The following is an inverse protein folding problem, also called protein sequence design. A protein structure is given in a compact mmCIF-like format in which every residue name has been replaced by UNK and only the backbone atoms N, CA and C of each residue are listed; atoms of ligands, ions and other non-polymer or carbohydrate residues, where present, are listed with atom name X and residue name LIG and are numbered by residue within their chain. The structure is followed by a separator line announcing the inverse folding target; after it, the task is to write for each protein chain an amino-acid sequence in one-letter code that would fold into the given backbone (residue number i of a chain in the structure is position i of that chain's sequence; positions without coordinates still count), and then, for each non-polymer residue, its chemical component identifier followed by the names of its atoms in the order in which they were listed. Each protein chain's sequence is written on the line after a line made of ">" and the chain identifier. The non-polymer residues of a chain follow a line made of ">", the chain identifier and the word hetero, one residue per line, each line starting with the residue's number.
data_IF_794033692544
#
_entry.id   IF_794033692544
#
_cell.length_a   1.000
_cell.length_b   1.000
_cell.length_c   1.000
_cell.angle_alpha   90.00
_cell.angle_beta   90.00
_cell.angle_gamma   90.00
#
_symmetry.space_group_name_H-M   'P 1'
#
loop_
_entity.id
_entity.type
_entity.pdbx_description
1 polymer ?
#
# COMPACT_ATOMS: atom_id res chain seq x y z
N UNK A 1 -72.33 47.83 182.49
CA UNK A 1 -71.82 48.18 181.41
C UNK A 1 -70.71 48.62 180.78
N UNK A 2 -69.85 47.95 181.41
CA UNK A 2 -68.41 47.90 181.61
C UNK A 2 -67.67 46.55 181.00
N UNK A 3 -68.31 45.47 180.78
CA UNK A 3 -67.17 44.08 180.34
C UNK A 3 -67.79 43.80 178.51
N UNK A 4 -68.84 44.77 178.43
CA UNK A 4 -68.70 44.19 176.89
C UNK A 4 -67.91 44.92 175.72
N UNK A 5 -67.20 46.10 176.66
CA UNK A 5 -66.43 46.95 175.44
C UNK A 5 -64.84 46.16 175.17
N UNK A 6 -64.88 46.29 176.49
CA UNK A 6 -63.14 45.58 176.15
C UNK A 6 -62.94 43.80 175.50
N UNK A 7 -64.06 42.91 175.23
CA UNK A 7 -64.44 41.51 174.33
C UNK A 7 -64.49 42.38 173.36
N UNK A 8 -64.44 42.99 172.57
CA UNK A 8 -64.91 43.44 171.27
C UNK A 8 -63.25 44.04 170.92
N UNK A 9 -62.95 44.86 171.36
CA UNK A 9 -61.26 45.39 171.26
C UNK A 9 -60.27 44.21 171.03
N UNK A 10 -60.04 43.20 172.15
CA UNK A 10 -59.22 42.30 171.53
C UNK A 10 -59.17 41.36 170.63
N UNK A 11 -60.61 41.04 170.59
CA UNK A 11 -60.74 40.48 169.00
C UNK A 11 -60.77 41.09 167.67
N UNK A 12 -61.10 42.12 168.09
CA UNK A 12 -60.83 43.26 166.13
C UNK A 12 -59.23 42.93 166.17
N UNK A 13 -58.36 43.18 167.19
CA UNK A 13 -56.82 43.13 167.71
C UNK A 13 -56.06 42.21 166.90
N UNK A 14 -56.67 40.74 166.98
CA UNK A 14 -56.59 38.92 166.74
C UNK A 14 -56.93 39.33 165.27
N UNK A 15 -58.26 39.61 165.17
CA UNK A 15 -58.42 39.53 163.20
C UNK A 15 -57.36 40.30 162.42
N UNK A 16 -56.69 41.68 162.89
CA UNK A 16 -55.46 42.14 162.43
C UNK A 16 -54.29 41.83 162.30
N UNK A 17 -53.92 41.13 162.81
CA UNK A 17 -52.80 40.38 162.72
C UNK A 17 -53.18 39.10 162.67
N UNK A 18 -54.42 38.28 162.43
CA UNK A 18 -54.15 36.83 161.50
C UNK A 18 -54.21 37.60 160.00
N UNK A 19 -55.31 38.67 160.17
CA UNK A 19 -54.98 39.36 158.64
C UNK A 19 -53.55 39.78 157.46
N UNK A 20 -52.96 40.33 158.78
CA UNK A 20 -51.53 41.08 158.48
C UNK A 20 -50.86 39.62 157.80
N UNK A 21 -51.11 38.23 158.95
CA UNK A 21 -50.10 37.36 158.95
C UNK A 21 -50.37 36.39 157.80
N UNK A 22 -51.56 36.58 157.21
CA UNK A 22 -52.00 36.09 156.18
C UNK A 22 -51.96 37.25 154.98
N UNK A 23 -51.35 38.02 154.69
CA UNK A 23 -51.04 38.58 153.81
C UNK A 23 -49.74 38.78 153.47
N UNK A 24 -48.72 38.65 154.94
CA UNK A 24 -47.63 38.43 154.57
C UNK A 24 -47.30 37.05 154.02
N UNK A 25 -47.61 36.08 154.12
CA UNK A 25 -47.85 34.79 153.88
C UNK A 25 -48.30 34.20 152.19
N UNK A 26 -49.21 35.66 151.84
CA UNK A 26 -49.60 35.66 150.54
C UNK A 26 -48.76 36.45 149.66
N UNK A 27 -47.80 37.62 150.12
CA UNK A 27 -46.66 38.05 149.26
C UNK A 27 -45.66 36.72 149.43
N UNK A 28 -45.56 35.95 150.54
CA UNK A 28 -44.53 34.95 150.19
C UNK A 28 -44.84 33.74 149.44
N UNK A 29 -46.04 33.53 149.23
CA UNK A 29 -46.06 32.40 148.15
C UNK A 29 -46.14 33.11 147.17
N UNK A 30 -46.89 34.53 146.76
CA UNK A 30 -46.80 35.14 145.39
C UNK A 30 -45.14 35.35 144.73
N UNK A 31 -44.34 35.50 145.59
CA UNK A 31 -42.50 35.25 145.76
C UNK A 31 -42.40 34.45 144.75
N UNK A 32 -42.66 33.15 145.50
CA UNK A 32 -42.02 31.75 145.57
C UNK A 32 -42.81 31.09 144.44
N UNK A 33 -44.15 31.96 143.81
CA UNK A 33 -44.69 31.61 142.64
C UNK A 33 -43.80 32.30 141.36
N UNK A 34 -43.58 33.25 141.57
CA UNK A 34 -42.94 34.29 140.37
C UNK A 34 -41.64 33.42 140.51
N UNK A 35 -40.74 33.17 141.16
CA UNK A 35 -39.45 32.41 141.53
C UNK A 35 -39.68 30.92 140.93
N UNK A 36 -40.76 30.30 140.66
CA UNK A 36 -40.69 29.17 140.09
C UNK A 36 -41.09 29.40 138.65
N UNK A 37 -41.60 30.00 138.34
CA UNK A 37 -42.17 30.53 137.30
C UNK A 37 -40.67 30.94 136.01
N UNK A 38 -40.13 31.70 137.37
CA UNK A 38 -38.78 31.94 136.08
C UNK A 38 -37.89 31.08 135.97
N UNK A 39 -37.40 29.94 136.90
CA UNK A 39 -37.08 28.93 136.92
C UNK A 39 -37.46 27.86 136.05
N UNK A 40 -39.01 27.61 135.57
CA UNK A 40 -39.37 27.18 134.58
C UNK A 40 -39.57 27.02 133.32
N UNK A 41 -39.06 28.62 132.95
CA UNK A 41 -38.85 29.39 131.91
C UNK A 41 -37.53 29.37 131.91
N UNK A 42 -36.57 29.36 132.77
CA UNK A 42 -34.90 29.05 132.21
C UNK A 42 -35.28 27.62 131.99
N UNK A 43 -36.01 26.48 132.48
CA UNK A 43 -35.54 24.93 132.07
C UNK A 43 -35.85 24.43 130.50
N UNK A 44 -37.14 25.54 130.55
CA UNK A 44 -37.62 25.74 129.27
C UNK A 44 -36.82 25.78 127.92
N UNK A 45 -36.14 27.22 128.22
CA UNK A 45 -35.22 27.62 127.46
C UNK A 45 -33.70 26.84 126.97
N UNK A 46 -33.08 26.19 128.26
CA UNK A 46 -32.79 25.19 128.43
C UNK A 46 -32.70 24.03 127.60
N UNK A 47 -33.70 23.39 127.68
CA UNK A 47 -34.42 22.52 126.60
C UNK A 47 -34.12 22.37 125.49
N UNK A 48 -35.46 23.69 125.06
CA UNK A 48 -35.23 24.16 123.66
C UNK A 48 -33.92 24.62 122.75
N UNK A 49 -33.16 25.22 123.82
CA UNK A 49 -31.26 25.16 123.21
C UNK A 49 -31.23 23.68 123.08
N UNK A 50 -31.22 22.92 123.82
CA UNK A 50 -30.61 21.45 123.78
C UNK A 50 -31.56 20.43 122.03
N UNK A 51 -32.64 20.54 122.53
CA UNK A 51 -33.85 20.20 121.21
C UNK A 51 -33.02 20.90 119.72
N UNK A 52 -32.64 22.38 119.97
CA UNK A 52 -32.47 22.86 118.62
C UNK A 52 -31.25 22.59 118.62
N UNK A 53 -29.97 22.03 119.27
CA UNK A 53 -28.82 22.09 118.75
C UNK A 53 -28.56 20.35 118.09
N UNK A 54 -29.24 19.41 119.04
CA UNK A 54 -29.49 18.04 118.41
C UNK A 54 -29.74 17.74 117.37
N UNK A 55 -31.02 18.63 117.14
CA UNK A 55 -31.84 19.06 115.71
C UNK A 55 -30.48 19.87 114.42
N UNK A 56 -30.16 20.87 115.28
CA UNK A 56 -28.66 20.91 113.54
C UNK A 56 -27.83 19.95 113.94
N UNK A 57 -27.12 19.08 114.67
CA UNK A 57 -26.46 18.55 114.75
C UNK A 57 -26.69 16.89 114.02
N UNK A 58 -27.84 16.58 114.09
CA UNK A 58 -28.60 15.84 113.20
C UNK A 58 -28.91 16.43 111.23
N UNK A 59 -29.40 17.33 111.61
CA UNK A 59 -29.51 17.85 109.90
C UNK A 59 -27.91 18.26 109.54
N UNK A 60 -26.60 18.54 109.92
CA UNK A 60 -25.52 18.47 109.98
C UNK A 60 -24.81 17.36 109.38
N UNK A 61 -25.10 16.49 110.31
CA UNK A 61 -24.70 14.97 109.91
C UNK A 61 -25.45 14.11 108.03
N UNK A 62 -26.61 14.49 108.44
CA UNK A 62 -27.71 13.86 107.30
C UNK A 62 -27.46 14.46 106.16
N UNK A 63 -26.82 15.97 106.20
CA UNK A 63 -26.14 16.98 105.22
C UNK A 63 -24.69 16.49 104.36
N UNK A 64 -23.87 16.55 105.37
CA UNK A 64 -22.50 15.34 104.93
C UNK A 64 -22.62 14.17 104.76
N UNK A 65 -23.91 13.07 105.07
CA UNK A 65 -24.39 12.27 104.50
C UNK A 65 -24.65 12.10 102.84
N UNK A 66 -25.48 13.10 103.06
CA UNK A 66 -26.52 13.32 101.51
C UNK A 66 -25.27 14.08 100.57
N UNK A 67 -24.13 14.43 100.97
CA UNK A 67 -23.01 15.33 100.01
C UNK A 67 -22.22 14.12 99.40
N UNK A 68 -21.72 13.30 100.92
CA UNK A 68 -20.74 11.97 100.18
C UNK A 68 -21.70 10.96 99.70
N UNK A 69 -23.13 11.18 100.03
CA UNK A 69 -23.35 10.21 98.68
C UNK A 69 -24.01 10.67 97.42
N UNK A 70 -24.46 11.89 97.22
CA UNK A 70 -23.87 12.57 96.07
C UNK A 70 -22.96 12.84 95.05
N UNK A 71 -21.35 12.89 95.91
CA UNK A 71 -20.29 12.59 95.52
C UNK A 71 -19.57 11.34 95.04
N UNK A 72 -20.39 10.03 96.04
CA UNK A 72 -20.38 8.85 95.34
C UNK A 72 -21.09 8.62 94.16
N UNK A 73 -21.99 8.75 93.89
CA UNK A 73 -23.09 8.76 92.89
C UNK A 73 -22.58 9.07 91.27
N UNK A 74 -22.34 10.56 91.83
CA UNK A 74 -21.40 11.31 90.62
C UNK A 74 -20.19 10.48 90.17
N UNK A 75 -19.61 9.82 90.64
CA UNK A 75 -18.06 9.33 91.10
C UNK A 75 -18.65 8.23 90.04
N UNK A 76 -19.51 7.44 90.34
CA UNK A 76 -20.02 6.11 89.82
C UNK A 76 -20.58 6.23 87.95
N UNK A 77 -21.00 7.75 88.43
CA UNK A 77 -22.28 7.90 87.14
C UNK A 77 -20.88 8.31 86.08
N UNK A 78 -20.01 9.00 86.53
CA UNK A 78 -18.95 9.10 85.99
C UNK A 78 -17.98 7.98 85.44
N UNK A 79 -17.34 6.76 86.04
CA UNK A 79 -16.94 5.89 85.98
C UNK A 79 -17.74 5.18 85.01
N UNK A 80 -18.93 4.61 85.07
CA UNK A 80 -20.06 4.23 83.51
C UNK A 80 -19.80 4.93 82.67
N UNK A 81 -20.00 6.06 82.90
CA UNK A 81 -20.03 7.00 81.60
C UNK A 81 -18.97 6.52 80.56
N UNK A 82 -17.53 6.96 81.44
CA UNK A 82 -16.48 6.46 81.00
C UNK A 82 -16.34 4.88 80.51
N UNK A 83 -16.76 3.77 80.80
CA UNK A 83 -16.92 2.66 80.78
C UNK A 83 -17.41 2.20 79.16
N UNK A 84 -18.74 2.92 79.33
CA UNK A 84 -19.62 3.31 77.83
C UNK A 84 -18.99 3.47 77.00
N UNK A 85 -18.19 4.97 77.20
CA UNK A 85 -17.44 5.29 76.02
C UNK A 85 -16.11 4.85 75.35
N UNK A 86 -15.84 4.63 76.46
CA UNK A 86 -14.55 3.31 76.01
C UNK A 86 -15.18 1.76 75.25
N UNK A 87 -16.33 1.20 75.68
CA UNK A 87 -16.65 0.34 75.06
C UNK A 87 -17.49 0.77 73.64
N UNK A 88 -17.91 2.20 73.13
CA UNK A 88 -18.37 2.16 72.15
C UNK A 88 -17.11 2.55 70.88
N UNK A 89 -16.24 2.86 71.94
CA UNK A 89 -14.80 3.60 70.98
C UNK A 89 -14.18 1.58 70.40
N UNK A 90 -13.88 0.74 71.09
CA UNK A 90 -13.78 -0.14 71.04
C UNK A 90 -14.30 -0.62 69.82
N UNK A 91 -16.09 -0.45 70.23
CA UNK A 91 -16.47 -1.29 69.05
C UNK A 91 -16.29 -0.67 68.12
N UNK A 92 -16.51 0.55 67.66
CA UNK A 92 -15.91 1.48 66.50
C UNK A 92 -14.78 1.03 65.63
N UNK A 93 -14.01 1.26 66.57
CA UNK A 93 -12.48 0.64 66.02
C UNK A 93 -12.41 -0.98 65.00
N UNK A 94 -13.17 -1.91 66.17
CA UNK A 94 -13.71 -3.01 65.53
C UNK A 94 -14.14 -3.00 63.92
N UNK A 95 -15.43 -2.39 63.74
CA UNK A 95 -15.84 -1.95 62.63
C UNK A 95 -14.82 -1.60 61.41
N UNK A 96 -14.18 -0.89 61.91
CA UNK A 96 -12.97 -0.31 61.10
C UNK A 96 -12.57 -1.05 60.88
N UNK A 97 -11.54 -2.17 61.29
CA UNK A 97 -10.64 -2.79 61.23
C UNK A 97 -11.31 -3.97 60.58
N UNK A 98 -12.60 -4.60 60.60
CA UNK A 98 -13.18 -5.10 59.77
C UNK A 98 -13.25 -5.18 58.46
N UNK A 99 -13.90 -3.41 58.24
CA UNK A 99 -14.00 -3.27 56.88
C UNK A 99 -12.98 -2.78 56.45
N UNK A 100 -11.64 -2.87 56.97
CA UNK A 100 -10.15 -2.44 56.35
C UNK A 100 -9.72 -3.85 55.89
N UNK A 101 -10.04 -5.04 56.51
CA UNK A 101 -9.70 -6.08 56.36
C UNK A 101 -10.82 -7.07 54.81
N UNK A 102 -11.71 -6.52 54.83
CA UNK A 102 -12.78 -6.70 53.44
C UNK A 102 -12.35 -6.14 52.86
N UNK A 103 -11.83 -4.77 52.38
CA UNK A 103 -11.05 -3.81 51.41
C UNK A 103 -10.20 -4.13 51.07
N UNK A 104 -9.04 -4.88 51.95
CA UNK A 104 -8.06 -5.73 51.74
C UNK A 104 -8.44 -6.88 50.95
N UNK A 105 -8.96 -7.77 51.45
CA UNK A 105 -9.62 -8.95 51.01
C UNK A 105 -9.72 -8.77 49.27
N UNK A 106 -10.75 -7.66 49.08
CA UNK A 106 -11.37 -7.28 47.72
C UNK A 106 -10.37 -6.98 46.77
N UNK A 107 -9.53 -5.88 47.37
CA UNK A 107 -8.25 -5.13 46.79
C UNK A 107 -7.35 -6.13 45.91
N UNK A 108 -7.36 -7.73 46.70
CA UNK A 108 -5.83 -8.78 46.66
C UNK A 108 -6.93 -9.40 45.39
N UNK A 109 -8.40 -10.08 45.61
CA UNK A 109 -9.03 -10.64 44.66
C UNK A 109 -8.94 -9.93 42.96
N UNK A 110 -8.80 -8.15 43.43
CA UNK A 110 -8.92 -7.67 41.96
C UNK A 110 -7.69 -8.23 41.39
N UNK A 111 -6.97 -7.48 42.59
CA UNK A 111 -5.17 -7.78 41.60
C UNK A 111 -4.82 -9.41 40.93
N UNK A 112 -5.73 -10.23 41.72
CA UNK A 112 -5.53 -11.72 41.31
C UNK A 112 -6.03 -11.63 40.00
N UNK A 113 -7.52 -11.32 39.75
CA UNK A 113 -7.81 -11.26 38.48
C UNK A 113 -7.15 -10.75 37.15
N UNK A 114 -6.57 -9.43 37.99
CA UNK A 114 -5.64 -8.66 36.60
C UNK A 114 -4.51 -9.05 36.59
N UNK A 115 -3.84 -9.65 37.33
CA UNK A 115 -2.57 -10.81 36.81
C UNK A 115 -3.06 -12.18 36.02
N UNK A 116 -4.14 -12.50 36.17
CA UNK A 116 -4.74 -13.35 35.56
C UNK A 116 -4.89 -13.28 34.28
N UNK A 117 -5.52 -12.05 34.36
CA UNK A 117 -6.11 -11.71 32.83
C UNK A 117 -4.72 -10.79 32.18
N UNK A 118 -3.58 -10.35 32.70
CA UNK A 118 -2.58 -10.18 31.87
C UNK A 118 -1.83 -11.12 31.77
N UNK A 119 -1.50 -12.31 32.26
CA UNK A 119 -1.13 -14.01 31.95
C UNK A 119 -1.62 -14.52 30.58
N UNK A 120 -3.35 -13.84 30.66
CA UNK A 120 -3.52 -14.56 29.32
C UNK A 120 -3.46 -13.96 28.42
N UNK A 121 -3.63 -12.45 28.28
CA UNK A 121 -3.12 -11.09 27.43
C UNK A 121 -1.69 -11.31 26.79
N UNK A 122 -0.97 -11.76 28.04
CA UNK A 122 0.57 -11.72 27.52
C UNK A 122 0.91 -13.06 26.42
N UNK A 123 0.03 -14.35 26.42
CA UNK A 123 -0.19 -15.46 25.99
C UNK A 123 -0.90 -15.69 24.64
N UNK A 124 -1.60 -14.48 24.32
CA UNK A 124 -2.69 -14.03 22.70
C UNK A 124 -1.34 -13.43 22.53
N UNK A 125 -0.77 -12.62 22.83
CA UNK A 125 0.22 -11.28 22.56
C UNK A 125 1.21 -12.61 21.72
N UNK A 126 1.84 -13.51 22.40
CA UNK A 126 2.75 -14.34 22.36
C UNK A 126 2.12 -15.17 20.94
N UNK A 127 1.15 -15.47 20.91
CA UNK A 127 0.21 -16.71 20.06
C UNK A 127 0.31 -15.56 18.44
N UNK A 128 0.26 -14.41 18.80
CA UNK A 128 0.09 -13.57 17.35
C UNK A 128 1.22 -13.12 17.07
N UNK A 129 2.69 -13.23 18.09
CA UNK A 129 3.70 -13.02 17.84
C UNK A 129 3.80 -14.05 16.66
N UNK A 130 3.60 -15.64 17.49
CA UNK A 130 4.26 -16.81 16.15
C UNK A 130 3.73 -16.55 14.96
N UNK A 131 2.22 -16.10 14.98
CA UNK A 131 1.99 -16.49 13.76
C UNK A 131 2.22 -14.46 12.78
N UNK A 132 2.55 -14.42 13.15
CA UNK A 132 2.94 -12.99 12.53
C UNK A 132 4.54 -13.49 11.85
N UNK A 133 5.34 -14.26 12.61
CA UNK A 133 6.42 -14.82 11.99
C UNK A 133 6.41 -15.80 11.01
N UNK A 134 5.34 -16.28 11.23
CA UNK A 134 5.11 -17.65 10.31
C UNK A 134 4.64 -17.03 8.76
N UNK A 135 3.98 -16.29 8.99
CA UNK A 135 3.48 -15.26 7.59
C UNK A 135 4.72 -14.35 7.57
N UNK A 136 5.54 -13.95 8.21
CA UNK A 136 6.87 -13.11 7.46
C UNK A 136 7.79 -14.22 6.68
N UNK A 137 8.06 -15.74 7.45
CA UNK A 137 8.58 -16.58 6.82
C UNK A 137 7.86 -17.06 5.15
N UNK A 138 6.50 -16.90 5.23
CA UNK A 138 6.15 -17.77 4.02
C UNK A 138 5.82 -16.08 2.98
N UNK A 139 5.97 -15.26 3.41
CA UNK A 139 6.49 -14.03 2.49
C UNK A 139 7.69 -13.92 1.65
N UNK A 140 8.69 -14.09 3.08
CA UNK A 140 10.02 -13.89 2.73
C UNK A 140 10.19 -15.37 1.58
N UNK A 141 9.67 -17.02 1.40
CA UNK A 141 10.09 -17.66 0.67
C UNK A 141 9.34 -17.12 -0.95
N UNK A 142 7.93 -16.69 -0.81
CA UNK A 142 7.58 -16.14 -1.80
C UNK A 142 7.96 -15.25 -2.88
N UNK A 143 9.11 -14.56 -2.07
CA UNK A 143 9.47 -12.95 -2.55
C UNK A 143 10.82 -13.74 -3.33
N UNK A 144 11.81 -14.75 -2.13
CA UNK A 144 12.46 -15.58 -3.01
C UNK A 144 12.40 -16.34 -4.25
N UNK A 145 11.45 -17.44 -3.71
CA UNK A 145 10.66 -17.50 -5.32
C UNK A 145 10.88 -16.80 -6.76
N UNK A 146 10.05 -15.85 -6.66
CA UNK A 146 9.65 -14.63 -7.34
C UNK A 146 10.83 -14.01 -8.11
N UNK A 147 12.61 -13.78 -7.10
CA UNK A 147 13.48 -13.73 -7.50
C UNK A 147 14.11 -14.57 -8.26
N UNK A 148 14.02 -15.92 -8.19
CA UNK A 148 14.65 -17.28 -8.91
C UNK A 148 13.66 -17.07 -10.45
N UNK A 149 12.36 -16.85 -10.07
CA UNK A 149 11.46 -17.27 -11.86
C UNK A 149 11.88 -15.68 -12.57
N UNK A 150 12.08 -14.62 -12.00
CA UNK A 150 12.98 -13.60 -12.65
C UNK A 150 14.51 -13.63 -13.16
N UNK A 151 15.11 -14.09 -12.37
CA UNK A 151 16.57 -14.89 -12.96
C UNK A 151 16.44 -15.47 -13.78
N UNK A 152 15.96 -16.26 -14.15
CA UNK A 152 15.26 -17.42 -14.89
C UNK A 152 14.67 -16.57 -16.53
N UNK A 153 13.95 -15.55 -16.37
CA UNK A 153 13.68 -14.76 -17.26
C UNK A 153 14.30 -14.03 -17.84
N UNK A 154 14.74 -13.34 -16.93
CA UNK A 154 16.02 -12.60 -17.32
C UNK A 154 17.08 -13.07 -18.28
N UNK A 155 17.73 -14.37 -17.82
CA UNK A 155 18.33 -15.41 -18.73
C UNK A 155 18.31 -16.13 -20.33
N UNK A 156 16.68 -16.10 -20.25
CA UNK A 156 15.77 -16.66 -20.96
C UNK A 156 15.84 -15.21 -22.58
N UNK A 157 15.73 -14.26 -21.68
CA UNK A 157 15.50 -13.32 -22.84
C UNK A 157 17.19 -12.63 -23.03
N UNK A 158 18.42 -12.78 -22.47
CA UNK A 158 19.23 -12.62 -22.87
C UNK A 158 19.53 -13.58 -24.16
N UNK A 159 19.46 -14.94 -23.87
CA UNK A 159 19.72 -15.63 -24.58
C UNK A 159 18.77 -15.57 -26.04
N UNK A 160 17.79 -15.02 -25.76
CA UNK A 160 16.92 -15.03 -27.16
C UNK A 160 17.57 -13.58 -28.30
N UNK A 161 18.32 -12.77 -27.04
CA UNK A 161 18.81 -11.80 -27.86
C UNK A 161 20.24 -11.56 -28.55
N UNK A 162 20.84 -12.63 -28.04
CA UNK A 162 22.41 -13.46 -28.68
C UNK A 162 21.74 -14.21 -29.51
N UNK A 163 20.74 -15.04 -29.59
CA UNK A 163 19.54 -15.92 -30.73
C UNK A 163 19.80 -14.52 -32.01
N UNK A 164 18.61 -13.93 -31.64
CA UNK A 164 18.67 -12.52 -32.18
C UNK A 164 19.93 -11.88 -33.26
N UNK A 165 20.71 -11.66 -32.56
CA UNK A 165 22.10 -11.14 -33.09
C UNK A 165 22.95 -12.00 -34.20
N UNK A 166 22.91 -13.84 -33.38
CA UNK A 166 23.19 -14.76 -34.42
C UNK A 166 22.50 -14.72 -35.77
N UNK A 167 21.36 -14.49 -35.12
CA UNK A 167 20.71 -14.84 -36.94
C UNK A 167 20.38 -13.71 -37.62
N UNK A 168 20.76 -12.59 -37.03
CA UNK A 168 20.44 -10.98 -37.85
C UNK A 168 22.00 -10.99 -38.93
N UNK A 169 23.31 -11.84 -37.93
CA UNK A 169 24.85 -11.63 -38.83
C UNK A 169 24.92 -12.93 -39.56
N UNK A 170 24.48 -13.83 -39.28
CA UNK A 170 24.15 -15.19 -40.72
C UNK A 170 23.09 -14.45 -41.63
N UNK A 171 22.55 -13.56 -41.43
CA UNK A 171 21.56 -13.14 -42.81
C UNK A 171 22.22 -12.37 -43.60
N UNK A 172 23.40 -11.11 -42.64
CA UNK A 172 23.79 -10.34 -43.37
C UNK A 172 25.12 -10.97 -44.00
N UNK A 173 25.68 -12.35 -43.47
CA UNK A 173 27.27 -12.61 -44.26
C UNK A 173 26.17 -13.65 -45.52
N UNK A 174 24.78 -13.71 -45.37
CA UNK A 174 23.91 -14.56 -46.92
C UNK A 174 24.19 -13.88 -47.89
N UNK A 175 23.61 -11.98 -47.31
CA UNK A 175 23.00 -10.99 -48.32
C UNK A 175 24.81 -10.62 -49.10
N UNK A 176 25.66 -10.27 -48.10
CA UNK A 176 26.81 -10.30 -48.34
C UNK A 176 27.07 -11.39 -50.04
N UNK A 177 27.26 -12.72 -49.57
CA UNK A 177 27.53 -13.61 -50.17
C UNK A 177 26.32 -13.31 -51.47
N UNK A 178 24.93 -13.49 -51.67
CA UNK A 178 24.34 -13.73 -52.55
C UNK A 178 24.67 -11.98 -53.57
N UNK A 179 25.05 -10.74 -52.84
CA UNK A 179 25.48 -9.89 -54.04
C UNK A 179 27.00 -9.98 -54.43
N UNK A 180 28.19 -10.96 -53.86
CA UNK A 180 29.01 -11.21 -54.36
C UNK A 180 28.72 -11.97 -55.80
N UNK A 181 27.71 -12.92 -55.77
CA UNK A 181 27.61 -13.64 -56.99
C UNK A 181 27.03 -12.80 -57.99
N UNK A 182 26.18 -12.25 -57.67
CA UNK A 182 25.46 -10.81 -58.85
C UNK A 182 26.49 -9.83 -59.27
N UNK A 183 27.70 -9.44 -58.79
CA UNK A 183 28.31 -8.65 -59.23
C UNK A 183 29.46 -9.39 -60.29
N UNK A 184 29.61 -10.65 -59.15
CA UNK A 184 30.29 -11.98 -60.64
C UNK A 184 29.56 -12.44 -61.68
N UNK A 185 28.64 -12.13 -61.63
CA UNK A 185 27.64 -12.37 -62.88
C UNK A 185 27.34 -11.10 -63.77
N UNK A 186 27.28 -10.06 -63.14
CA UNK A 186 27.49 -8.67 -64.03
C UNK A 186 28.74 -8.41 -64.83
N UNK A 187 29.64 -9.32 -64.00
CA UNK A 187 31.07 -9.03 -64.60
C UNK A 187 30.76 -9.80 -65.98
N UNK A 188 30.63 -10.80 -65.46
CA UNK A 188 30.71 -12.19 -66.48
C UNK A 188 29.89 -11.87 -67.93
N UNK A 189 28.51 -11.22 -67.77
CA UNK A 189 27.57 -10.58 -68.75
C UNK A 189 28.31 -9.64 -69.49
N UNK A 190 29.07 -8.44 -69.05
CA UNK A 190 29.91 -7.81 -69.45
C UNK A 190 31.17 -8.44 -70.76
N UNK A 191 31.70 -8.98 -69.85
CA UNK A 191 32.73 -10.29 -70.96
C UNK A 191 32.33 -10.47 -72.14
N UNK A 192 31.29 -11.39 -71.61
CA UNK A 192 30.38 -12.11 -73.04
C UNK A 192 29.97 -11.10 -73.92
N UNK A 193 29.72 -10.01 -73.38
CA UNK A 193 29.18 -8.98 -74.58
C UNK A 193 30.19 -8.53 -75.38
N UNK A 194 31.49 -7.85 -74.71
CA UNK A 194 32.36 -7.59 -74.83
C UNK A 194 33.40 -8.89 -76.01
N UNK A 195 32.90 -9.32 -75.93
CA UNK A 195 33.66 -10.87 -76.59
C UNK A 195 32.72 -10.93 -78.20
N UNK A 196 31.22 -11.19 -77.84
CA UNK A 196 30.70 -11.03 -78.99
C UNK A 196 30.50 -9.94 -79.79
N UNK A 197 30.89 -8.81 -79.59
CA UNK A 197 31.04 -7.46 -80.05
C UNK A 197 32.61 -7.66 -80.71
N UNK A 198 33.16 -8.19 -80.48
CA UNK A 198 34.71 -8.41 -81.17
C UNK A 198 34.75 -9.35 -82.35
N UNK A 199 33.88 -10.39 -81.66
CA UNK A 199 33.93 -11.38 -83.17
C UNK A 199 32.94 -10.67 -84.49
N UNK A 200 31.94 -9.85 -83.77
CA UNK A 200 31.23 -9.46 -84.81
C UNK A 200 31.85 -7.87 -85.32
N UNK A 201 32.80 -7.54 -84.87
CA UNK A 201 33.97 -6.67 -85.43
C UNK A 201 34.65 -7.26 -86.49
N UNK A 202 35.44 -7.96 -85.96
CA UNK A 202 36.07 -8.99 -87.27
C UNK A 202 35.26 -9.59 -88.34
N UNK A 203 34.27 -9.85 -88.15
CA UNK A 203 33.28 -10.65 -89.32
C UNK A 203 32.93 -8.76 -90.12
N UNK A 204 32.48 -7.95 -89.43
CA UNK A 204 32.42 -6.57 -90.18
C UNK A 204 33.65 -6.63 -90.80
N UNK A 205 34.85 -6.40 -90.27
CA UNK A 205 36.06 -6.19 -91.43
C UNK A 205 36.66 -6.95 -92.31
N UNK A 206 36.35 -8.23 -92.27
CA UNK A 206 36.40 -9.48 -93.11
C UNK A 206 35.01 -8.99 -94.35
N UNK A 207 34.40 -8.85 -93.88
CA UNK A 207 33.00 -8.22 -94.64
C UNK A 207 33.45 -6.47 -95.72
N UNK A 208 34.10 -5.76 -95.17
CA UNK A 208 34.67 -4.75 -95.86
C UNK A 208 35.42 -4.89 -96.89
N UNK A 209 36.53 -6.06 -95.96
CA UNK A 209 37.74 -6.12 -96.80
C UNK A 209 37.06 -7.47 -98.51
N UNK A 210 36.19 -7.86 -98.13
CA UNK A 210 35.38 -8.52 -99.41
C UNK A 210 34.63 -7.63 -100.43
N UNK A 211 34.25 -6.18 -99.62
CA UNK A 211 33.64 -5.46 -100.56
C UNK A 211 34.57 -4.81 -101.40
N UNK A 212 35.74 -4.48 -100.66
CA UNK A 212 36.62 -3.58 -101.18
C UNK A 212 37.06 -4.42 -102.39
N UNK A 213 37.39 -6.14 -102.55
CA UNK A 213 38.15 -6.29 -103.33
C UNK A 213 36.77 -6.73 -104.05
N UNK A 214 36.05 -7.14 -104.21
CA UNK A 214 34.69 -7.60 -105.21
C UNK A 214 34.81 -5.52 -105.95
N UNK A 215 34.47 -4.16 -105.32
CA UNK A 215 34.74 -3.06 -106.07
C UNK A 215 36.15 -3.10 -107.04
N UNK A 216 37.32 -4.08 -106.45
CA UNK A 216 38.25 -3.50 -107.00
C UNK A 216 38.33 -4.22 -108.23
N UNK A 217 37.78 -5.24 -108.22
CA UNK A 217 37.95 -6.42 -109.32
C UNK A 217 36.63 -5.76 -110.14
N UNK A 218 35.28 -5.29 -110.12
CA UNK A 218 34.50 -4.90 -110.96
C UNK A 218 35.36 -2.99 -111.49
N UNK A 219 36.06 -2.57 -111.22
CA UNK A 219 36.59 -1.90 -111.46
C UNK A 219 37.62 -1.99 -112.30
N UNK A 220 37.98 -2.71 -112.14
CA UNK A 220 39.21 -3.47 -113.13
C UNK A 220 38.92 -4.38 -114.59
N UNK A 221 37.91 -4.77 -114.42
CA UNK A 221 36.67 -5.22 -115.43
C UNK A 221 36.09 -4.15 -116.43
N UNK A 222 35.93 -3.55 -116.02
CA UNK A 222 34.91 -1.90 -116.24
C UNK A 222 35.86 -1.06 -116.88
N UNK A 223 37.02 -1.09 -116.27
CA UNK A 223 38.26 -0.27 -117.40
C UNK A 223 38.92 -1.30 -118.26
N UNK A 224 39.24 -2.09 -118.27
CA UNK A 224 39.42 -2.87 -119.57
C UNK A 224 38.84 -2.83 -120.31
N UNK A 225 37.51 -3.21 -119.78
CA UNK A 225 36.29 -3.80 -120.88
C UNK A 225 36.17 -2.05 -121.62
N UNK A 226 36.04 -1.10 -121.38
CA UNK A 226 35.98 0.35 -121.92
C UNK A 226 37.63 0.55 -122.79
N UNK A 227 38.88 0.13 -122.44
CA UNK A 227 39.83 0.12 -122.94
C UNK A 227 39.55 -0.78 -124.11
N UNK A 228 39.36 -1.86 -124.09
CA UNK A 228 38.91 -2.98 -125.00
C UNK A 228 37.87 -2.34 -126.71
N UNK A 229 37.23 -1.31 -125.91
CA UNK A 229 35.87 -0.76 -126.63
C UNK A 229 36.05 0.17 -127.00
N UNK A 230 37.44 0.84 -127.07
CA UNK A 230 38.04 2.31 -127.44
C UNK A 230 37.33 3.37 -126.76
N UNK A 231 36.59 3.31 -125.97
CA UNK A 231 35.82 4.38 -125.11
C UNK A 231 36.68 5.45 -124.33
N UNK A 232 37.84 5.16 -124.27
CA UNK A 232 38.80 5.93 -123.53
C UNK A 232 39.87 6.66 -124.92
N UNK A 233 39.63 6.72 -125.69
CA UNK A 233 40.27 7.21 -127.23
C UNK A 233 40.87 8.75 -126.79
N UNK A 234 40.01 9.65 -126.22
CA UNK A 234 40.45 10.90 -126.52
C UNK A 234 40.84 11.35 -124.84
N UNK A 235 41.64 10.36 -123.81
CA UNK A 235 42.27 11.28 -122.24
C UNK A 235 43.76 11.71 -122.52
N UNK A 236 44.03 12.43 -121.85
CA UNK A 236 45.74 12.83 -121.74
C UNK A 236 46.10 12.05 -121.13
N UNK A 237 45.60 11.73 -120.10
CA UNK A 237 46.58 10.52 -119.11
C UNK A 237 45.66 9.53 -118.90
N UNK A 238 46.14 8.29 -120.14
CA UNK A 238 45.51 6.64 -119.86
C UNK A 238 46.76 5.74 -119.72
N UNK A 239 46.39 5.79 -118.05
CA UNK A 239 46.79 4.67 -117.17
C UNK A 239 46.90 3.48 -117.99
N UNK A 240 47.94 2.79 -118.32
CA UNK A 240 47.62 1.19 -118.84
C UNK A 240 47.04 0.26 -118.47
N UNK A 241 46.35 -0.56 -118.84
CA UNK A 241 45.49 -1.46 -118.05
C UNK A 241 46.43 -2.74 -117.11
N UNK A 242 47.63 -2.87 -117.12
CA UNK A 242 48.68 -3.42 -116.36
C UNK A 242 48.37 -2.59 -114.98
N UNK A 243 49.25 -0.86 -115.31
CA UNK A 243 49.19 0.04 -113.95
C UNK A 243 48.23 0.47 -113.32
N UNK A 244 46.97 0.10 -114.02
CA UNK A 244 45.80 -0.13 -113.45
C UNK A 244 45.58 -0.92 -112.63
N UNK A 245 45.52 -2.30 -113.05
CA UNK A 245 45.58 -3.70 -111.82
C UNK A 245 46.59 -3.84 -111.11
N UNK A 246 48.09 -3.31 -111.10
CA UNK A 246 49.19 -3.17 -110.08
C UNK A 246 48.65 -2.05 -109.03
N UNK A 247 47.97 -1.00 -109.30
CA UNK A 247 47.39 0.11 -108.38
C UNK A 247 46.09 -0.75 -107.92
N UNK A 248 45.16 -1.24 -108.01
CA UNK A 248 44.03 -2.09 -107.65
C UNK A 248 44.43 -3.55 -106.70
N UNK A 249 45.49 -3.97 -106.93
CA UNK A 249 45.91 -5.18 -106.31
C UNK A 249 45.66 -6.36 -106.95
N UNK A 250 44.78 -6.22 -108.07
CA UNK A 250 44.41 -7.11 -108.91
C UNK A 250 45.33 -8.52 -109.88
N UNK A 251 45.09 -9.69 -109.61
CA UNK A 251 46.04 -10.42 -110.50
C UNK A 251 46.01 -10.62 -111.91
N UNK A 252 46.89 -10.43 -112.72
CA UNK A 252 46.48 -10.39 -114.86
C UNK A 252 45.82 -11.44 -114.37
N UNK A 253 45.88 -13.01 -114.41
CA UNK A 253 45.80 -14.01 -115.05
C UNK A 253 44.37 -14.49 -115.00
N UNK A 254 43.43 -13.77 -113.62
CA UNK A 254 42.46 -14.54 -112.98
C UNK A 254 41.05 -13.63 -113.48
N UNK A 255 41.08 -13.07 -114.06
CA UNK A 255 39.27 -12.53 -114.82
C UNK A 255 38.37 -13.23 -114.80
N UNK A 256 38.40 -14.43 -114.68
CA UNK A 256 36.96 -15.06 -114.48
C UNK A 256 36.09 -14.98 -113.26
N UNK A 257 35.00 -13.64 -113.18
CA UNK A 257 34.23 -13.24 -112.59
C UNK A 257 34.03 -14.56 -111.32
N UNK A 258 34.21 -16.05 -112.44
CA UNK A 258 33.46 -17.10 -111.44
C UNK A 258 34.81 -17.73 -110.58
N UNK A 259 35.80 -17.52 -111.25
CA UNK A 259 37.01 -18.28 -110.01
C UNK A 259 37.11 -17.31 -108.81
N UNK A 260 36.79 -15.35 -109.10
CA UNK A 260 37.02 -14.38 -107.87
C UNK A 260 35.89 -14.76 -106.94
N UNK A 261 34.86 -15.05 -107.47
CA UNK A 261 33.51 -15.56 -106.85
C UNK A 261 33.37 -16.32 -106.09
N UNK A 262 34.04 -17.95 -106.56
CA UNK A 262 34.36 -18.67 -105.93
C UNK A 262 35.45 -19.05 -104.38
N UNK A 263 36.24 -18.04 -104.26
CA UNK A 263 37.52 -17.69 -103.63
C UNK A 263 36.94 -16.71 -102.91
N UNK A 264 35.89 -15.82 -103.22
CA UNK A 264 35.26 -15.31 -102.25
C UNK A 264 34.17 -16.39 -101.09
N UNK A 265 33.45 -16.79 -101.87
CA UNK A 265 32.56 -17.95 -101.56
C UNK A 265 32.95 -19.03 -100.42
N UNK A 266 34.75 -19.42 -100.61
CA UNK A 266 35.22 -19.90 -99.36
C UNK A 266 35.86 -18.95 -98.16
N UNK A 267 35.93 -17.54 -98.65
CA UNK A 267 36.48 -16.88 -97.93
C UNK A 267 35.37 -16.59 -96.81
N UNK A 268 33.70 -16.50 -97.08
CA UNK A 268 32.41 -15.89 -96.65
C UNK A 268 31.98 -16.84 -95.61
N UNK A 269 32.24 -18.26 -95.87
CA UNK A 269 31.89 -19.00 -94.29
C UNK A 269 32.09 -19.07 -93.10
N UNK A 270 30.90 -17.75 -92.80
CA UNK A 270 30.67 -17.13 -91.50
C UNK A 270 29.42 -18.35 -90.76
N UNK A 271 31.08 -19.38 -90.24
CA UNK A 271 29.94 -20.35 -89.25
C UNK A 271 29.38 -19.42 -87.74
N UNK A 272 28.32 -19.54 -87.70
CA UNK A 272 27.38 -19.20 -86.60
C UNK A 272 27.40 -20.20 -85.63
N UNK A 273 27.90 -20.07 -84.40
CA UNK A 273 27.65 -21.13 -83.55
C UNK A 273 26.15 -21.18 -83.14
N UNK A 274 25.72 -22.46 -82.97
CA UNK A 274 24.35 -23.30 -82.65
C UNK A 274 23.39 -22.57 -82.03
N UNK A 275 23.85 -21.72 -80.90
CA UNK A 275 23.42 -20.83 -79.80
C UNK A 275 22.74 -19.56 -79.98
N UNK A 276 23.42 -18.92 -81.34
CA UNK A 276 22.95 -17.50 -82.08
C UNK A 276 21.62 -17.92 -82.72
N UNK A 277 22.03 -18.91 -83.81
CA UNK A 277 20.59 -19.21 -84.52
C UNK A 277 19.96 -19.33 -83.39
N UNK A 278 19.64 -20.33 -82.60
CA UNK A 278 18.48 -20.93 -81.83
C UNK A 278 17.97 -19.11 -81.08
N UNK A 279 18.91 -18.25 -80.72
CA UNK A 279 18.31 -16.91 -80.15
C UNK A 279 17.82 -16.37 -80.94
N UNK A 280 18.02 -16.06 -82.76
CA UNK A 280 17.54 -15.29 -83.80
C UNK A 280 16.34 -16.12 -84.28
N UNK A 281 15.87 -17.22 -83.72
CA UNK A 281 14.55 -18.45 -83.92
C UNK A 281 13.82 -17.95 -83.53
N UNK A 282 14.51 -17.81 -81.89
CA UNK A 282 14.00 -17.52 -80.24
C UNK A 282 13.27 -16.02 -80.54
N UNK A 283 13.57 -14.70 -80.84
CA UNK A 283 13.12 -13.79 -81.13
C UNK A 283 12.15 -13.15 -81.83
N UNK A 284 11.89 -14.12 -83.20
CA UNK A 284 11.18 -14.57 -83.24
C UNK A 284 9.61 -15.11 -83.17
N UNK A 285 9.41 -15.77 -81.92
CA UNK A 285 8.53 -15.82 -80.45
C UNK A 285 8.66 -14.95 -79.77
N UNK A 286 9.40 -13.88 -79.25
CA UNK A 286 9.44 -12.81 -78.25
C UNK A 286 7.72 -13.12 -77.83
N UNK A 287 7.31 -13.24 -76.32
CA UNK A 287 6.11 -12.61 -76.06
C UNK A 287 5.38 -11.28 -76.73
N UNK A 288 4.63 -10.90 -77.41
CA UNK A 288 3.55 -9.66 -77.88
C UNK A 288 3.53 -9.27 -76.83
N UNK A 289 3.67 -7.80 -75.73
CA UNK A 289 3.31 -7.43 -74.84
C UNK A 289 2.09 -6.73 -75.45
N UNK A 290 1.00 -7.26 -74.82
CA UNK A 290 -0.68 -6.86 -74.70
C UNK A 290 -0.35 -5.72 -74.08
N UNK A 291 -0.65 -4.43 -74.43
CA UNK A 291 -0.86 -3.13 -73.30
C UNK A 291 -2.20 -4.09 -72.34
N UNK A 292 -2.23 -4.05 -70.91
CA UNK A 292 -3.17 -3.93 -70.08
C UNK A 292 -4.25 -3.67 -70.32
N UNK A 293 -5.30 -4.44 -70.67
CA UNK A 293 -6.97 -3.84 -70.11
C UNK A 293 -7.32 -3.32 -68.53
N UNK A 294 -7.58 -2.45 -68.54
CA UNK A 294 -8.07 -1.62 -67.37
C UNK A 294 -8.93 -2.31 -66.42
N UNK A 295 -8.74 -3.46 -66.24
CA UNK A 295 -9.38 -3.73 -65.14
C UNK A 295 -8.61 -4.57 -64.19
N UNK A 296 -8.17 -4.22 -62.43
CA UNK A 296 -7.20 -4.93 -61.92
C UNK A 296 -5.87 -4.31 -61.78
N UNK A 297 -6.21 -3.46 -60.92
CA UNK A 297 -4.96 -2.99 -59.93
C UNK A 297 -5.53 -3.60 -58.42
N UNK A 298 -5.12 -3.93 -57.91
CA UNK A 298 -5.42 -4.02 -56.21
C UNK A 298 -4.24 -3.94 -55.64
N UNK A 299 -3.58 -3.27 -54.99
CA UNK A 299 -2.05 -3.91 -54.25
C UNK A 299 -2.79 -3.71 -52.54
N UNK A 300 -2.14 -5.54 -52.88
CA UNK A 300 -1.85 -5.92 -51.66
C UNK A 300 -0.85 -6.07 -50.98
N UNK A 301 -0.67 -4.76 -49.94
CA UNK A 301 0.16 -4.00 -49.12
C UNK A 301 -0.50 -3.77 -47.43
N UNK A 302 0.08 -4.59 -47.06
CA UNK A 302 0.18 -4.43 -45.12
C UNK A 302 1.47 -5.08 -45.37
N UNK A 303 1.87 -4.06 -44.41
CA UNK A 303 3.69 -5.02 -43.09
C UNK A 303 2.71 -4.93 -42.10
N UNK A 304 3.33 -6.03 -41.11
CA UNK A 304 2.97 -6.46 -40.28
C UNK A 304 3.81 -5.66 -38.93
N UNK A 305 2.64 -4.92 -38.02
CA UNK A 305 3.10 -4.35 -36.86
C UNK A 305 2.42 -3.33 -36.59
N UNK A 306 1.33 -2.86 -36.22
CA UNK A 306 1.10 -1.71 -35.46
C UNK A 306 0.26 -2.24 -34.19
N UNK A 307 0.15 -1.92 -32.92
CA UNK A 307 -0.32 -2.43 -31.81
C UNK A 307 -1.99 -2.25 -31.73
N UNK A 308 -3.04 -2.78 -31.75
CA UNK A 308 -4.31 -2.48 -31.24
C UNK A 308 -4.64 -2.49 -29.77
N UNK A 309 -4.46 -0.94 -29.10
CA UNK A 309 -5.08 -0.37 -27.96
C UNK A 309 -6.38 -0.75 -27.67
N UNK A 310 -7.61 -1.01 -26.90
CA UNK A 310 -8.30 -1.06 -26.75
C UNK A 310 -9.15 0.47 -26.40
N UNK A 311 -9.95 0.67 -27.74
CA UNK A 311 -11.28 1.19 -27.37
C UNK A 311 -12.66 1.03 -26.70
N UNK A 312 -12.34 1.91 -25.48
CA UNK A 312 -13.44 2.39 -24.93
C UNK A 312 -15.14 2.46 -25.49
N UNK A 313 -16.04 1.54 -25.29
CA UNK A 313 -17.00 1.83 -25.51
C UNK A 313 -18.32 2.40 -24.75
N UNK A 314 -18.47 3.52 -24.23
CA UNK A 314 -19.38 3.90 -23.91
C UNK A 314 -20.91 3.98 -24.10
N UNK A 315 -21.12 3.92 -23.02
CA UNK A 315 -23.18 3.41 -23.46
C UNK A 315 -23.86 4.58 -23.86
N UNK A 316 -24.60 4.39 -24.96
CA UNK A 316 -26.28 5.28 -24.97
C UNK A 316 -27.38 4.76 -24.06
N UNK A 317 -28.12 5.57 -23.70
CA UNK A 317 -29.43 5.76 -22.56
C UNK A 317 -30.78 5.49 -22.80
N UNK A 318 -31.22 5.26 -22.28
CA UNK A 318 -32.77 5.30 -21.75
C UNK A 318 -33.80 4.54 -22.71
N UNK A 319 -34.93 3.28 -21.90
CA UNK A 319 -36.05 3.49 -21.43
C UNK A 319 -36.00 1.98 -21.46
N UNK A 320 -36.22 1.45 -20.56
CA UNK A 320 -37.83 1.23 -19.08
C UNK A 320 -38.56 0.50 -18.96
N UNK A 321 -39.25 -0.19 -18.33
CA UNK A 321 -40.37 -0.59 -18.29
C UNK A 321 -39.79 -2.47 -18.62
N UNK A 322 -39.98 -3.41 -18.05
CA UNK A 322 -40.66 -3.69 -16.61
C UNK A 322 -41.05 -5.07 -16.03
N UNK A 323 -40.69 -5.38 -15.33
CA UNK A 323 -41.60 -6.53 -14.37
C UNK A 323 -41.50 -7.81 -15.25
N UNK A 324 -41.53 -9.20 -14.80
CA UNK A 324 -41.78 -9.72 -13.04
C UNK A 324 -42.35 -11.34 -13.45
N UNK A 325 -42.13 -12.15 -12.93
CA UNK A 325 -42.88 -13.50 -12.59
C UNK A 325 -42.45 -14.38 -13.76
N UNK A 326 -42.11 -15.71 -13.68
CA UNK A 326 -42.58 -16.62 -12.75
C UNK A 326 -43.11 -17.85 -13.64
N UNK A 327 -43.19 -19.34 -13.13
CA UNK A 327 -43.49 -20.34 -13.06
C UNK A 327 -43.37 -21.34 -14.64
N UNK A 328 -42.62 -22.39 -13.96
CA UNK A 328 -43.08 -24.13 -14.22
C UNK A 328 -44.18 -24.50 -15.60
N UNK A 329 -44.29 -25.05 -16.34
CA UNK A 329 -44.71 -26.21 -16.85
C UNK A 329 -44.04 -27.60 -17.53
N UNK A 330 -44.34 -28.25 -16.86
CA UNK A 330 -44.14 -29.87 -17.20
C UNK A 330 -45.10 -30.42 -18.25
N UNK A 331 -44.33 -31.16 -19.35
CA UNK A 331 -45.47 -32.11 -20.09
C UNK A 331 -44.82 -32.91 -21.26
N UNK A 332 -44.39 -34.40 -21.48
CA UNK A 332 -44.70 -35.49 -21.00
C UNK A 332 -43.99 -36.34 -21.40
#
# INVERSE_FOLDING_TARGET
>A
MSAIRSFHSDRVKGLIEELNSRTALAERCTAALAELRSDFDLYRGLEEARVSSAVAHALSVEKARSEELAAKLARSEADNAAHSEAARLAQGELRIKERELQSAGAEMGLAFIARDNAVEDAKEAKKAEAVAKLEAHALQRRLDRSHEVNRHLFMDHKNLMVARVEASHKHCADLAGINSLLLDLSQRQVELRVAALKDRLADAEKLKIRYQKQVDVFSAEGYRSGWENREFENHAEVVTPDQFDDQKGVERDNYSIRHYMQQLENEIKIIYPADVLEMLAAEKEGPSTSAPGATAITPAANPPGQTSEPQVIRPSPGASLGEGLGAVVVSS
#
